data_IF_111677329113
#
_entry.id   IF_111677329113
#
_cell.length_a   1.000
_cell.length_b   1.000
_cell.length_c   1.000
_cell.angle_alpha   90.00
_cell.angle_beta   90.00
_cell.angle_gamma   90.00
#
_symmetry.space_group_name_H-M   'P 1'
#
loop_
_entity.id
_entity.type
_entity.pdbx_description
1 polymer ?
#
# COMPACT_ATOMS: atom_id res chain seq x y z
N UNK A 1 9.54 13.09 7.15
CA UNK A 1 9.52 11.17 6.64
C UNK A 1 9.35 10.18 7.56
N UNK A 2 8.36 9.29 7.58
CA UNK A 2 8.32 8.43 8.53
C UNK A 2 9.03 7.35 8.18
N UNK A 3 8.97 6.21 9.47
CA UNK A 3 9.91 5.19 9.46
C UNK A 3 9.93 4.07 8.16
N UNK A 4 8.55 4.02 8.36
CA UNK A 4 7.70 2.99 7.08
C UNK A 4 8.41 4.01 5.81
N UNK A 5 8.11 4.80 5.32
CA UNK A 5 8.68 5.35 4.44
C UNK A 5 10.35 5.10 3.74
N UNK A 6 10.99 5.19 5.01
CA UNK A 6 12.00 4.88 4.70
C UNK A 6 13.03 3.57 5.03
N UNK A 7 12.28 3.03 5.35
CA UNK A 7 12.31 1.03 4.98
C UNK A 7 11.62 1.23 3.66
N UNK A 8 11.08 1.38 3.04
CA UNK A 8 10.68 1.19 1.88
C UNK A 8 11.53 1.42 0.60
N UNK A 9 12.21 2.86 0.81
CA UNK A 9 12.93 3.36 -0.19
C UNK A 9 14.32 2.94 -0.01
N UNK A 10 14.04 2.06 1.02
CA UNK A 10 15.84 1.72 1.08
C UNK A 10 15.70 0.33 0.37
N UNK A 11 14.51 -0.47 0.54
CA UNK A 11 14.05 -1.75 0.24
C UNK A 11 14.14 -1.67 -1.73
N UNK A 12 13.39 -1.11 -1.91
CA UNK A 12 13.44 -0.42 -3.48
C UNK A 12 14.80 0.14 -4.31
N UNK A 13 15.97 0.91 -3.38
CA UNK A 13 16.97 0.80 -3.78
C UNK A 13 17.60 0.06 -3.89
N UNK A 14 17.55 -1.54 -2.57
CA UNK A 14 18.53 -2.50 -2.32
C UNK A 14 18.27 -3.30 -3.60
N UNK A 15 17.02 -3.79 -3.97
CA UNK A 15 16.77 -4.40 -4.86
C UNK A 15 16.91 -4.11 -6.11
N UNK A 16 17.05 -2.92 -6.53
CA UNK A 16 16.94 -2.36 -7.46
C UNK A 16 15.75 -2.12 -8.55
N UNK A 17 14.25 -2.20 -7.65
CA UNK A 17 12.97 -2.26 -8.26
C UNK A 17 12.56 -0.68 -8.06
N UNK A 18 12.33 -0.71 -9.57
CA UNK A 18 11.53 1.10 -10.29
C UNK A 18 9.90 1.25 -9.41
N UNK A 19 9.68 2.31 -8.84
CA UNK A 19 8.48 2.66 -8.11
C UNK A 19 7.44 2.46 -9.32
N UNK A 20 7.72 2.44 -10.71
CA UNK A 20 6.40 2.26 -11.34
C UNK A 20 6.51 0.64 -11.61
N UNK A 21 7.01 0.03 -11.33
CA UNK A 21 6.93 -1.70 -11.39
C UNK A 21 6.48 -2.51 -9.63
N UNK A 22 6.12 -1.14 -8.93
CA UNK A 22 5.89 -1.75 -7.23
C UNK A 22 4.87 -0.89 -6.83
N UNK A 23 4.15 -1.93 -6.31
CA UNK A 23 2.44 -1.34 -5.00
C UNK A 23 2.78 -1.89 -3.98
N UNK A 24 2.16 -1.09 -2.91
CA UNK A 24 1.86 -1.15 -1.83
C UNK A 24 1.00 -1.71 -1.47
N UNK A 25 0.88 -3.14 -0.60
CA UNK A 25 -0.42 -3.96 0.07
C UNK A 25 -0.34 -3.60 1.70
N UNK A 26 -1.31 -2.77 2.35
CA UNK A 26 -0.89 -2.56 3.59
C UNK A 26 -2.53 -2.41 4.44
N UNK A 27 -1.81 -2.91 5.76
CA UNK A 27 -3.50 -3.03 6.29
C UNK A 27 -3.54 -1.85 7.73
N UNK A 28 -2.60 -1.13 7.75
CA UNK A 28 -2.63 -0.07 8.53
C UNK A 28 -1.96 1.24 7.64
N UNK A 29 -2.85 2.71 8.73
CA UNK A 29 -2.53 3.61 7.53
C UNK A 29 -0.92 4.24 7.53
N UNK A 30 0.08 3.41 8.38
CA UNK A 30 1.62 3.68 8.54
C UNK A 30 2.19 3.58 6.99
N UNK A 31 1.87 2.41 6.33
CA UNK A 31 1.99 1.43 4.88
C UNK A 31 1.71 2.60 3.85
N UNK A 32 0.38 2.81 3.99
CA UNK A 32 -0.39 3.87 2.82
C UNK A 32 0.76 5.23 2.85
N UNK A 33 0.77 5.73 4.34
CA UNK A 33 1.82 6.85 4.08
C UNK A 33 2.87 6.87 3.57
N UNK A 34 3.55 6.01 3.94
CA UNK A 34 5.13 5.24 3.96
C UNK A 34 5.01 4.88 1.88
N UNK A 35 4.04 4.32 1.76
CA UNK A 35 4.16 4.29 0.42
C UNK A 35 3.85 5.59 -0.64
N UNK A 36 3.01 6.43 -0.01
CA UNK A 36 2.89 8.20 -0.32
C UNK A 36 4.23 8.70 -0.70
N UNK A 37 4.94 8.56 0.43
CA UNK A 37 5.91 9.27 0.79
C UNK A 37 7.17 8.86 -0.48
N UNK A 38 6.97 7.61 -0.76
CA UNK A 38 7.51 7.05 -2.28
C UNK A 38 7.36 6.66 -3.62
N UNK A 39 6.26 8.03 -3.26
CA UNK A 39 5.17 7.91 -4.77
C UNK A 39 4.82 6.18 -5.47
N UNK A 40 4.50 5.44 -4.43
CA UNK A 40 3.58 4.10 -5.05
C UNK A 40 2.43 4.52 -5.08
N UNK A 41 1.83 3.71 -5.72
CA UNK A 41 0.42 3.08 -5.38
C UNK A 41 0.58 2.05 -4.14
N UNK A 42 -1.02 2.72 -3.33
CA UNK A 42 -1.39 1.30 -2.33
C UNK A 42 -2.56 1.31 -2.48
N UNK A 43 -2.87 -0.21 -2.00
CA UNK A 43 -4.03 -0.82 -1.88
C UNK A 43 -4.15 -1.16 -0.30
N UNK A 44 -5.34 -0.80 0.40
CA UNK A 44 -5.25 -0.82 1.95
C UNK A 44 -6.39 -1.92 1.76
N UNK A 45 -6.56 -2.77 2.79
CA UNK A 45 -6.96 -4.02 2.87
C UNK A 45 -7.23 -3.95 4.46
N UNK A 46 -8.80 -3.87 4.48
CA UNK A 46 -9.47 -4.02 6.25
C UNK A 46 -9.73 -4.83 6.93
N UNK A 47 -8.96 -6.24 6.55
CA UNK A 47 -8.74 -7.20 7.60
C UNK A 47 -7.90 -6.77 8.74
N UNK A 48 -7.36 -6.19 8.74
CA UNK A 48 -6.16 -5.96 9.82
C UNK A 48 -6.82 -4.88 10.72
N UNK A 49 -6.01 -3.85 11.44
CA UNK A 49 -6.49 -2.89 12.36
C UNK A 49 -6.83 -1.66 11.94
N UNK A 50 -7.11 -1.59 10.63
CA UNK A 50 -7.15 -0.14 10.47
C UNK A 50 -8.52 -0.01 9.82
N UNK A 51 -9.41 1.25 9.45
CA UNK A 51 -10.57 1.19 9.27
C UNK A 51 -10.62 2.14 7.90
N UNK A 52 -11.43 1.80 6.84
CA UNK A 52 -11.92 2.59 5.86
C UNK A 52 -11.87 4.25 5.72
N UNK A 53 -12.34 4.94 6.97
CA UNK A 53 -12.08 6.55 7.15
C UNK A 53 -10.05 6.38 7.24
N UNK A 54 -9.99 5.99 7.94
CA UNK A 54 -8.28 6.26 8.32
C UNK A 54 -7.36 5.66 7.18
N UNK A 55 -7.84 4.91 5.81
CA UNK A 55 -7.25 4.69 4.98
C UNK A 55 -7.40 5.62 4.06
N UNK A 56 -8.85 6.50 3.79
CA UNK A 56 -9.42 7.37 2.89
C UNK A 56 -8.67 8.09 3.20
N UNK A 57 -8.46 8.95 4.55
CA UNK A 57 -7.39 9.93 4.96
C UNK A 57 -5.91 9.81 4.08
N UNK A 58 -5.08 8.71 4.63
CA UNK A 58 -3.93 8.29 4.14
C UNK A 58 -4.13 8.50 3.03
N UNK A 59 -5.06 8.22 2.11
CA UNK A 59 -4.52 8.76 0.80
C UNK A 59 -4.45 7.23 -0.09
N UNK A 60 -4.82 6.82 0.70
CA UNK A 60 -5.24 4.79 -0.71
C UNK A 60 -5.86 5.15 -1.95
N UNK A 61 -5.25 4.27 -2.70
CA UNK A 61 -5.71 4.10 -4.30
C UNK A 61 -6.57 3.22 -4.36
N UNK A 62 -6.58 2.08 -3.37
CA UNK A 62 -7.58 1.46 -3.83
C UNK A 62 -7.97 0.39 -2.01
N UNK A 63 -9.30 0.40 -1.96
CA UNK A 63 -9.96 0.00 -0.25
C UNK A 63 -10.47 -1.22 -0.46
N UNK A 64 -9.58 -2.53 0.14
CA UNK A 64 -10.26 -3.84 -0.22
C UNK A 64 -10.82 -4.47 1.16
N UNK A 65 -12.23 -5.34 0.84
CA UNK A 65 -12.27 -5.95 2.65
C UNK A 65 -11.86 -6.91 2.95
N UNK A 66 -11.08 -7.92 2.20
CA UNK A 66 -10.82 -9.03 2.60
C UNK A 66 -9.76 -9.90 1.44
N UNK A 67 -9.43 -10.66 2.15
CA UNK A 67 -8.35 -11.63 1.17
C UNK A 67 -8.93 -12.28 -0.67
N UNK A 68 -10.40 -12.76 0.04
CA UNK A 68 -10.82 -13.21 -1.18
C UNK A 68 -10.72 -11.87 -2.54
N UNK A 69 -11.36 -10.58 -2.24
CA UNK A 69 -11.81 -9.12 -2.73
C UNK A 69 -10.50 -8.94 -3.40
N UNK A 70 -9.49 -9.05 -2.47
CA UNK A 70 -8.11 -8.68 -3.05
C UNK A 70 -7.63 -9.30 -4.46
N UNK A 71 -7.91 -10.66 -4.09
CA UNK A 71 -7.62 -11.99 -5.58
C UNK A 71 -8.62 -11.42 -6.65
N UNK A 72 -9.74 -10.91 -5.78
CA UNK A 72 -10.27 -11.08 -7.32
C UNK A 72 -10.18 -9.28 -8.35
N UNK A 73 -9.69 -8.50 -7.01
CA UNK A 73 -8.82 -7.14 -7.86
C UNK A 73 -7.94 -7.58 -8.79
N UNK A 74 -6.65 -8.43 -8.15
CA UNK A 74 -5.82 -8.49 -8.76
C UNK A 74 -5.66 -9.13 -10.41
N UNK A 75 -7.04 -10.51 -10.08
CA UNK A 75 -7.63 -11.00 -11.35
C UNK A 75 -7.86 -10.13 -12.57
N UNK A 76 -8.67 -9.22 -11.82
CA UNK A 76 -9.24 -8.20 -12.91
C UNK A 76 -8.26 -6.98 -13.53
N UNK A 77 -7.13 -7.27 -12.49
CA UNK A 77 -6.35 -6.19 -13.50
C UNK A 77 -5.20 -6.83 -14.03
N UNK A 78 -4.75 -8.06 -14.33
CA UNK A 78 -4.07 -8.73 -14.80
C UNK A 78 -4.01 -9.28 -16.36
#
# INVERSE_FOLDING_TARGET
>A
RSKKGDVIAYALKKHGIQKEDAIMVGDRKHDILGAKENGLPCIAVLYGYGNKTEFEEAGADVIIEDIPAFLEYIKKEA
#
